data_IF_880518880714
#
_entry.id   IF_880518880714
#
_cell.length_a   1.000
_cell.length_b   1.000
_cell.length_c   1.000
_cell.angle_alpha   90.00
_cell.angle_beta   90.00
_cell.angle_gamma   90.00
#
_symmetry.space_group_name_H-M   'P 1'
#
loop_
_entity.id
_entity.type
_entity.pdbx_description
1 polymer ?
#
# COMPACT_ATOMS: atom_id res chain seq x y z
N UNK A 1 18.76 -46.40 -21.10
CA UNK A 1 17.84 -45.67 -21.53
C UNK A 1 16.46 -45.82 -20.25
N UNK A 2 16.13 -44.61 -19.70
CA UNK A 2 14.99 -44.37 -18.35
C UNK A 2 14.23 -43.10 -18.65
N UNK A 3 13.76 -42.93 -19.39
CA UNK A 3 12.62 -41.88 -19.50
C UNK A 3 12.47 -41.11 -18.56
N UNK A 4 13.21 -39.83 -18.79
CA UNK A 4 12.73 -38.38 -17.94
C UNK A 4 10.94 -38.14 -17.92
N UNK A 5 10.33 -38.12 -16.91
CA UNK A 5 8.50 -38.11 -17.02
C UNK A 5 9.03 -36.79 -16.64
N UNK A 6 8.28 -36.09 -17.68
CA UNK A 6 8.12 -34.24 -17.51
C UNK A 6 7.30 -33.81 -16.38
N UNK A 7 8.16 -33.25 -15.45
CA UNK A 7 7.19 -32.73 -14.44
C UNK A 7 6.41 -31.46 -14.97
N UNK A 8 5.40 -31.70 -14.75
CA UNK A 8 4.11 -30.60 -14.95
C UNK A 8 4.95 -28.79 -15.03
N UNK A 9 4.61 -28.10 -15.68
CA UNK A 9 4.82 -26.97 -15.86
C UNK A 9 3.97 -25.98 -14.32
N UNK A 10 5.59 -25.22 -14.13
CA UNK A 10 5.69 -24.69 -12.70
C UNK A 10 4.17 -23.52 -12.95
N UNK A 11 3.31 -23.55 -12.39
CA UNK A 11 2.09 -22.69 -12.09
C UNK A 11 2.09 -21.65 -12.65
N UNK A 12 1.41 -21.16 -13.42
CA UNK A 12 1.65 -19.44 -13.46
C UNK A 12 1.88 -18.81 -12.32
N UNK A 13 2.90 -17.37 -12.46
CA UNK A 13 3.04 -17.02 -11.27
C UNK A 13 1.68 -16.50 -10.57
N UNK A 14 1.59 -16.35 -9.53
CA UNK A 14 0.58 -16.24 -8.39
C UNK A 14 -0.29 -15.32 -9.39
N UNK A 15 0.06 -13.52 -9.80
CA UNK A 15 -0.49 -12.75 -10.20
C UNK A 15 -1.51 -13.51 -11.47
N UNK A 16 -0.61 -14.16 -12.19
CA UNK A 16 -1.84 -14.64 -13.30
C UNK A 16 -2.72 -15.58 -12.95
N UNK A 17 -2.55 -16.53 -11.59
CA UNK A 17 -3.75 -17.39 -11.10
C UNK A 17 -4.80 -16.21 -10.59
N UNK A 18 -4.42 -15.44 -9.70
CA UNK A 18 -5.94 -14.82 -9.46
C UNK A 18 -6.05 -13.72 -10.82
N UNK A 19 -5.57 -13.54 -11.38
CA UNK A 19 -6.09 -12.72 -13.04
C UNK A 19 -7.19 -13.88 -13.46
N UNK A 20 -7.13 -14.96 -13.69
CA UNK A 20 -7.74 -16.15 -14.19
C UNK A 20 -8.83 -16.48 -13.15
N UNK A 21 -8.37 -16.62 -12.00
CA UNK A 21 -9.90 -16.44 -11.03
C UNK A 21 -10.91 -15.54 -11.49
N UNK A 22 -9.89 -14.15 -11.32
CA UNK A 22 -11.04 -12.99 -11.55
C UNK A 22 -11.98 -13.34 -13.37
N UNK A 23 -11.25 -13.45 -14.16
CA UNK A 23 -11.66 -13.69 -15.53
C UNK A 23 -12.94 -14.80 -15.70
N UNK A 24 -12.50 -16.09 -14.41
CA UNK A 24 -13.58 -16.86 -14.54
C UNK A 24 -15.02 -16.87 -13.86
N UNK A 25 -14.42 -15.30 -12.76
CA UNK A 25 -16.04 -15.09 -11.97
C UNK A 25 -16.30 -14.37 -12.43
N UNK A 26 -16.14 -13.21 -13.51
CA UNK A 26 -16.38 -12.26 -14.45
C UNK A 26 -17.84 -12.90 -15.53
N UNK A 27 -17.08 -14.21 -15.90
CA UNK A 27 -17.91 -14.79 -16.96
C UNK A 27 -19.14 -15.48 -16.30
N UNK A 28 -18.59 -16.12 -15.28
CA UNK A 28 -19.75 -16.53 -14.39
C UNK A 28 -20.91 -15.37 -14.21
N UNK A 29 -20.50 -14.50 -13.19
CA UNK A 29 -21.33 -13.52 -12.58
C UNK A 29 -22.11 -12.68 -13.87
N UNK A 30 -21.65 -13.06 -15.19
CA UNK A 30 -22.58 -11.96 -16.50
C UNK A 30 -23.46 -13.00 -16.75
N UNK A 31 -23.01 -14.84 -16.68
CA UNK A 31 -23.82 -15.50 -17.50
C UNK A 31 -24.88 -15.71 -16.64
N UNK A 32 -24.74 -15.42 -15.12
CA UNK A 32 -25.72 -15.82 -13.97
C UNK A 32 -27.18 -14.64 -14.40
N UNK A 33 -26.41 -13.14 -14.64
CA UNK A 33 -27.25 -11.88 -14.43
C UNK A 33 -27.69 -12.05 -16.00
N UNK A 34 -27.25 -12.70 -17.16
CA UNK A 34 -28.11 -13.12 -18.43
C UNK A 34 -29.04 -14.07 -18.11
N UNK A 35 -28.90 -14.98 -17.33
CA UNK A 35 -29.95 -16.37 -16.97
C UNK A 35 -31.22 -15.82 -16.13
N UNK A 36 -30.69 -14.75 -15.06
CA UNK A 36 -32.06 -13.72 -14.53
C UNK A 36 -32.65 -13.03 -15.09
N UNK A 37 -32.29 -11.90 -15.99
CA UNK A 37 -33.11 -11.14 -16.86
C UNK A 37 -33.66 -12.33 -18.19
N UNK A 38 -32.88 -12.98 -18.84
CA UNK A 38 -34.03 -14.31 -19.43
C UNK A 38 -35.75 -14.52 -18.22
N UNK A 39 -35.11 -14.98 -16.93
CA UNK A 39 -36.60 -15.13 -16.63
C UNK A 39 -37.16 -14.73 -15.97
N UNK A 40 -36.47 -13.42 -16.04
CA UNK A 40 -37.62 -12.18 -15.98
C UNK A 40 -38.57 -11.98 -16.72
N UNK A 41 -37.97 -11.86 -18.16
CA UNK A 41 -38.86 -11.44 -19.47
C UNK A 41 -39.81 -13.05 -19.53
N UNK A 42 -39.54 -14.29 -19.41
CA UNK A 42 -40.46 -15.23 -19.30
C UNK A 42 -41.74 -15.26 -18.56
N UNK A 43 -41.54 -14.24 -16.77
CA UNK A 43 -42.45 -14.03 -16.09
C UNK A 43 -43.11 -13.04 -15.81
N UNK A 44 -42.57 -12.24 -17.10
CA UNK A 44 -43.45 -10.76 -17.28
C UNK A 44 -42.98 -9.81 -16.01
N UNK A 45 -42.25 -10.29 -14.90
CA UNK A 45 -41.49 -9.05 -13.74
C UNK A 45 -40.38 -9.09 -14.12
N UNK A 46 -39.90 -8.33 -13.03
CA UNK A 46 -38.10 -8.26 -13.01
C UNK A 46 -37.66 -8.97 -11.54
N UNK A 47 -36.56 -9.97 -11.86
CA UNK A 47 -36.53 -10.74 -11.28
C UNK A 47 -35.19 -9.77 -10.27
N UNK A 48 -34.78 -8.55 -10.59
CA UNK A 48 -33.47 -8.03 -10.15
C UNK A 48 -34.32 -7.01 -9.07
N UNK A 49 -34.90 -7.38 -7.50
CA UNK A 49 -35.49 -6.99 -6.73
C UNK A 49 -34.73 -6.96 -5.40
N UNK A 50 -34.97 -6.12 -4.48
CA UNK A 50 -34.39 -6.73 -3.31
C UNK A 50 -34.94 -7.60 -1.96
N UNK A 51 -36.05 -8.43 -2.72
CA UNK A 51 -36.19 -10.12 -1.87
C UNK A 51 -35.22 -10.83 -2.25
N UNK A 52 -34.38 -10.33 -3.56
CA UNK A 52 -33.26 -11.66 -4.23
C UNK A 52 -32.28 -11.29 -4.45
N UNK A 53 -31.89 -9.71 -4.41
CA UNK A 53 -30.97 -9.42 -4.08
C UNK A 53 -30.71 -8.30 -3.27
N UNK A 54 -29.51 -8.46 -2.42
CA UNK A 54 -29.35 -7.04 -1.73
C UNK A 54 -29.36 -5.94 -2.32
N UNK A 55 -30.26 -4.58 -2.20
CA UNK A 55 -29.80 -3.26 -2.92
C UNK A 55 -28.54 -3.21 -2.43
N UNK A 56 -27.57 -2.58 -3.45
CA UNK A 56 -26.08 -1.39 -3.19
C UNK A 56 -26.83 -0.02 -2.51
N UNK A 57 -25.53 0.52 -1.79
CA UNK A 57 -25.67 2.14 -1.22
C UNK A 57 -26.56 2.53 -1.71
N UNK A 58 -26.72 2.75 -3.35
CA UNK A 58 -27.02 3.40 -4.45
C UNK A 58 -28.80 2.78 -5.14
N UNK A 59 -29.32 1.82 -4.16
CA UNK A 59 -30.45 1.52 -4.80
C UNK A 59 -30.20 -0.08 -6.05
N UNK A 60 -31.55 -0.56 -6.40
CA UNK A 60 -30.81 -1.62 -7.27
C UNK A 60 -30.80 -1.28 -8.69
N UNK A 61 -29.62 -1.27 -9.71
CA UNK A 61 -29.26 -0.87 -10.88
C UNK A 61 -30.49 -0.92 -11.53
N UNK A 62 -30.85 0.17 -12.71
CA UNK A 62 -32.05 0.57 -13.40
C UNK A 62 -31.76 -0.52 -14.82
N UNK A 63 -30.66 -1.18 -14.97
CA UNK A 63 -30.73 -2.12 -16.21
C UNK A 63 -29.65 -3.22 -15.95
N UNK A 64 -30.11 -4.19 -16.76
CA UNK A 64 -28.52 -5.40 -16.73
C UNK A 64 -27.35 -5.02 -17.04
N UNK A 65 -26.94 -3.78 -17.69
CA UNK A 65 -25.86 -3.53 -18.37
C UNK A 65 -25.16 -3.28 -16.74
N UNK A 66 -25.96 -1.69 -16.78
CA UNK A 66 -25.41 -1.72 -15.26
C UNK A 66 -25.63 -2.68 -13.92
N UNK A 67 -26.07 -3.68 -13.70
CA UNK A 67 -26.04 -4.26 -12.66
C UNK A 67 -24.38 -5.63 -13.13
N UNK A 68 -24.11 -5.53 -14.16
CA UNK A 68 -22.94 -6.23 -14.98
C UNK A 68 -21.67 -5.15 -14.48
N UNK A 69 -22.02 -4.37 -14.82
CA UNK A 69 -20.45 -3.17 -14.54
C UNK A 69 -20.45 -3.18 -13.25
N UNK A 70 -21.61 -3.27 -12.06
CA UNK A 70 -21.07 -2.80 -10.76
C UNK A 70 -20.73 -4.14 -10.52
N UNK A 71 -21.27 -5.21 -10.35
CA UNK A 71 -20.33 -6.54 -10.12
C UNK A 71 -19.26 -6.63 -10.91
N UNK A 72 -18.88 -6.43 -11.83
CA UNK A 72 -17.40 -5.91 -12.21
C UNK A 72 -16.27 -5.25 -11.30
N UNK A 73 -17.11 -3.92 -10.87
CA UNK A 73 -16.22 -3.11 -10.04
C UNK A 73 -15.71 -3.75 -8.86
N UNK A 74 -16.86 -4.74 -8.12
CA UNK A 74 -17.11 -5.62 -7.01
C UNK A 74 -15.68 -6.73 -6.81
N UNK A 75 -15.57 -6.93 -8.33
CA UNK A 75 -14.67 -8.62 -8.76
C UNK A 75 -13.73 -7.62 -8.88
N UNK A 76 -13.49 -6.68 -9.73
CA UNK A 76 -11.63 -5.76 -9.85
C UNK A 76 -11.46 -5.46 -8.72
N UNK A 77 -12.44 -4.83 -7.76
CA UNK A 77 -11.69 -4.75 -6.44
C UNK A 77 -10.89 -5.50 -5.49
N UNK A 78 -11.96 -6.32 -5.01
CA UNK A 78 -11.56 -7.88 -4.43
C UNK A 78 -10.08 -8.45 -5.68
N UNK A 79 -10.30 -8.10 -6.45
CA UNK A 79 -8.66 -8.86 -7.20
C UNK A 79 -7.44 -7.65 -7.19
N UNK A 80 -7.75 -7.14 -6.37
CA UNK A 80 -6.94 -6.01 -6.68
C UNK A 80 -6.24 -5.54 -5.34
N UNK A 81 -7.34 -5.80 -4.75
CA UNK A 81 -6.78 -6.29 -2.71
C UNK A 81 -6.21 -7.49 -2.52
N UNK A 82 -6.85 -8.78 -3.68
CA UNK A 82 -5.61 -9.74 -3.10
C UNK A 82 -4.25 -9.04 -3.46
N UNK A 83 -4.14 -8.56 -5.20
CA UNK A 83 -3.13 -8.52 -5.78
C UNK A 83 -1.67 -8.14 -4.79
N UNK A 84 -2.63 -6.87 -3.53
CA UNK A 84 -1.83 -6.20 -2.94
C UNK A 84 -1.36 -7.33 -1.63
N UNK A 85 -2.39 -7.73 -1.57
CA UNK A 85 -2.12 -8.25 0.31
C UNK A 85 -1.19 -9.68 -0.34
N UNK A 86 -1.35 -10.81 -1.80
CA UNK A 86 -0.51 -12.01 -2.08
C UNK A 86 0.86 -11.33 -2.49
N UNK A 87 1.01 -10.23 -3.20
CA UNK A 87 2.22 -10.28 -4.43
C UNK A 87 3.16 -8.83 -3.71
N UNK A 88 2.18 -7.96 -2.70
CA UNK A 88 2.88 -6.85 -1.83
C UNK A 88 3.12 -5.77 -3.07
N UNK A 89 2.55 -5.78 -4.16
CA UNK A 89 2.86 -4.77 -5.92
C UNK A 89 2.57 -3.24 -4.86
N UNK A 90 2.30 -3.14 -4.02
CA UNK A 90 1.57 -1.80 -3.41
C UNK A 90 2.95 -0.94 -2.60
N UNK A 91 3.53 -2.28 -2.48
CA UNK A 91 5.39 -1.78 -2.17
C UNK A 91 6.05 -0.73 -2.69
N UNK A 92 5.62 -0.48 -3.85
CA UNK A 92 6.45 0.23 -5.05
C UNK A 92 5.80 1.78 -5.10
N UNK A 93 4.74 2.17 -4.06
CA UNK A 93 4.25 3.17 -3.97
C UNK A 93 4.04 3.87 -2.63
N UNK A 94 4.58 5.22 -2.76
CA UNK A 94 4.19 6.20 -1.89
C UNK A 94 2.96 6.43 -1.08
N UNK A 95 2.71 6.85 0.30
CA UNK A 95 1.26 6.98 0.77
C UNK A 95 0.51 7.76 -0.19
N UNK A 96 0.88 8.34 -1.26
CA UNK A 96 -0.11 9.09 -1.82
C UNK A 96 -0.65 8.96 -2.87
N UNK A 97 0.14 7.73 -3.57
CA UNK A 97 -0.30 7.24 -4.83
C UNK A 97 -1.00 5.98 -4.20
N UNK A 98 -1.02 4.86 -2.71
CA UNK A 98 -1.45 4.02 -2.31
C UNK A 98 -3.21 4.76 -2.00
N UNK A 99 -3.33 6.22 -1.57
CA UNK A 99 -4.11 6.51 -1.27
C UNK A 99 -5.37 6.68 -2.73
N UNK A 100 -4.70 7.16 -3.35
CA UNK A 100 -5.24 7.67 -4.99
C UNK A 100 -5.76 6.45 -5.48
N UNK A 101 -5.13 5.33 -5.13
CA UNK A 101 -5.23 3.73 -5.91
C UNK A 101 -6.32 3.05 -5.24
N UNK A 102 -6.70 3.47 -3.73
CA UNK A 102 -7.37 2.99 -2.74
C UNK A 102 -8.71 4.10 -3.42
N UNK A 103 -8.53 5.03 -3.10
CA UNK A 103 -9.89 5.79 -3.95
C UNK A 103 -10.40 5.82 -4.87
N UNK A 104 -9.33 5.18 -5.74
CA UNK A 104 -10.07 4.62 -7.38
C UNK A 104 -10.99 3.35 -7.09
N UNK A 105 -10.41 2.70 -6.11
CA UNK A 105 -10.86 1.15 -5.90
C UNK A 105 -12.30 1.36 -5.36
N UNK A 106 -12.23 1.88 -4.14
CA UNK A 106 -13.53 3.10 -3.56
C UNK A 106 -14.73 3.10 -4.48
N UNK A 107 -13.72 4.18 -5.55
CA UNK A 107 -15.18 4.97 -6.63
C UNK A 107 -15.85 4.19 -7.95
N UNK A 108 -14.36 3.67 -9.00
CA UNK A 108 -14.56 3.55 -10.31
C UNK A 108 -13.17 2.66 -10.36
N UNK A 109 -12.79 0.71 -9.88
CA UNK A 109 -12.17 0.74 -9.84
C UNK A 109 -11.13 0.33 -11.25
N UNK A 110 -9.88 0.19 -11.74
CA UNK A 110 -9.82 0.10 -12.85
C UNK A 110 -9.76 -1.79 -13.17
N UNK A 111 -10.05 -2.42 -14.09
CA UNK A 111 -9.83 -3.60 -14.82
C UNK A 111 -8.86 -4.48 -14.41
N UNK A 112 -8.82 -5.16 -13.10
CA UNK A 112 -8.31 -6.29 -13.23
C UNK A 112 -7.57 -7.42 -14.07
N UNK A 113 -7.19 -7.06 -15.33
CA UNK A 113 -6.75 -7.60 -16.45
C UNK A 113 -5.26 -8.15 -16.81
N UNK A 114 -4.54 -9.04 -17.44
CA UNK A 114 -3.36 -8.98 -17.02
C UNK A 114 -2.83 -7.70 -17.35
N UNK A 115 -2.79 -7.36 -18.77
CA UNK A 115 -2.23 -6.26 -19.30
C UNK A 115 -1.98 -4.91 -18.35
N UNK A 116 -3.64 -4.69 -17.58
CA UNK A 116 -3.56 -3.56 -16.58
C UNK A 116 -2.87 -4.00 -15.66
N UNK A 117 -3.11 -4.96 -14.97
CA UNK A 117 -1.50 -5.09 -13.78
C UNK A 117 -0.42 -5.08 -14.27
N UNK A 118 0.30 -6.02 -15.58
CA UNK A 118 1.31 -5.63 -15.28
C UNK A 118 1.29 -4.25 -16.35
N UNK A 119 0.81 -3.38 -16.57
CA UNK A 119 1.17 -2.10 -16.48
C UNK A 119 1.43 -1.39 -15.72
N UNK A 120 0.58 -1.26 -14.79
CA UNK A 120 0.53 -1.04 -13.56
C UNK A 120 1.78 -1.58 -12.91
N UNK A 121 2.05 -2.23 -12.79
CA UNK A 121 3.30 -2.58 -11.85
C UNK A 121 4.49 -1.94 -13.05
N UNK A 122 4.99 -2.16 -13.81
CA UNK A 122 5.89 -1.72 -14.58
C UNK A 122 5.80 -0.31 -14.61
N UNK A 123 4.86 0.67 -14.90
CA UNK A 123 4.96 1.90 -14.19
C UNK A 123 5.28 2.67 -12.81
N UNK A 124 4.63 1.41 -11.66
CA UNK A 124 5.28 1.83 -10.62
C UNK A 124 6.55 1.26 -9.97
N UNK A 125 6.95 0.54 -10.86
CA UNK A 125 8.99 -0.05 -10.80
C UNK A 125 9.96 1.27 -11.74
N UNK A 126 9.60 1.63 -13.08
CA UNK A 126 10.19 2.66 -13.40
C UNK A 126 10.07 4.21 -12.81
N UNK A 127 8.69 4.46 -12.23
CA UNK A 127 9.35 5.96 -11.64
C UNK A 127 9.09 5.52 -9.99
N UNK A 128 9.32 4.45 -9.56
CA UNK A 128 9.79 4.08 -8.23
C UNK A 128 10.89 4.98 -7.12
N UNK A 129 11.77 5.23 -7.66
CA UNK A 129 13.22 6.26 -7.36
C UNK A 129 12.41 7.76 -7.01
N UNK A 130 11.46 8.23 -8.09
CA UNK A 130 10.93 9.75 -8.05
C UNK A 130 10.46 9.38 -6.79
N UNK A 131 9.10 8.90 -6.85
CA UNK A 131 7.97 8.43 -5.91
C UNK A 131 8.20 7.77 -4.95
N UNK A 132 9.81 7.27 -4.49
CA UNK A 132 9.96 7.56 -3.46
C UNK A 132 10.42 8.48 -2.71
N UNK A 133 11.58 9.47 -3.20
CA UNK A 133 12.03 10.26 -3.30
C UNK A 133 11.29 11.72 -2.67
N UNK A 134 9.84 11.74 -3.38
CA UNK A 134 8.97 12.20 -3.10
C UNK A 134 8.27 11.84 -1.46
N UNK A 135 7.88 10.70 -1.14
CA UNK A 135 7.22 10.45 -0.07
C UNK A 135 8.26 10.39 0.93
N UNK A 136 9.84 10.42 0.65
CA UNK A 136 10.51 10.45 1.62
C UNK A 136 10.84 12.42 2.12
N UNK A 137 10.58 12.87 1.32
CA UNK A 137 10.93 14.56 1.38
C UNK A 137 9.53 14.40 2.22
N UNK A 138 8.16 14.63 2.21
CA UNK A 138 7.01 14.60 2.40
C UNK A 138 6.99 13.97 3.84
N UNK A 139 7.39 12.69 4.73
CA UNK A 139 7.92 12.57 5.74
C UNK A 139 9.12 13.62 6.50
N UNK A 140 9.50 14.05 5.80
CA UNK A 140 10.98 15.30 6.50
C UNK A 140 9.63 16.57 6.45
N UNK A 141 9.20 16.53 5.72
CA UNK A 141 8.41 18.21 6.17
C UNK A 141 7.35 17.97 7.08
N UNK A 142 7.09 17.05 7.18
CA UNK A 142 5.42 16.30 8.64
C UNK A 142 6.81 16.54 9.95
N UNK A 143 7.75 16.94 10.33
CA UNK A 143 8.63 16.35 11.20
C UNK A 143 8.48 17.86 11.95
N UNK A 144 7.73 17.33 13.42
CA UNK A 144 7.76 18.29 14.50
C UNK A 144 9.56 18.87 14.75
N UNK A 145 9.06 20.36 14.43
CA UNK A 145 10.24 21.01 14.60
C UNK A 145 10.61 21.53 15.31
N UNK A 146 9.89 21.45 16.83
CA UNK A 146 10.43 21.40 17.77
C UNK A 146 11.42 20.48 18.27
N UNK A 147 11.79 19.77 17.91
CA UNK A 147 13.07 18.73 18.32
C UNK A 147 14.20 19.26 17.34
N UNK A 148 15.54 19.15 18.50
CA UNK A 148 16.75 20.19 17.51
C UNK A 148 17.15 18.75 15.88
N UNK A 149 16.59 17.62 16.35
CA UNK A 149 17.56 16.82 15.57
C UNK A 149 16.42 16.56 14.45
N UNK A 150 15.20 16.99 14.31
CA UNK A 150 14.48 17.52 12.90
C UNK A 150 14.30 18.59 12.67
N UNK A 151 15.27 19.73 13.30
CA UNK A 151 15.32 21.20 12.66
C UNK A 151 16.13 21.36 11.30
N UNK A 152 16.71 20.11 11.00
CA UNK A 152 17.28 20.26 9.34
C UNK A 152 16.60 20.33 8.50
N UNK A 153 16.55 20.72 7.76
CA UNK A 153 15.80 20.68 6.20
C UNK A 153 16.83 20.04 5.05
N UNK A 154 15.93 19.35 4.16
CA UNK A 154 16.99 18.65 3.57
C UNK A 154 17.77 17.86 3.49
N UNK A 155 18.20 17.65 4.46
CA UNK A 155 19.13 16.34 4.99
C UNK A 155 18.63 15.20 5.90
N UNK A 156 19.00 14.10 6.09
CA UNK A 156 18.48 13.01 6.39
C UNK A 156 19.39 13.08 7.50
N UNK A 157 18.62 13.35 9.16
CA UNK A 157 19.75 13.50 10.14
C UNK A 157 19.80 12.33 10.45
N UNK A 158 20.69 11.79 11.43
CA UNK A 158 21.60 11.00 11.96
C UNK A 158 20.51 10.47 13.22
N UNK A 159 19.42 11.23 13.47
CA UNK A 159 18.33 11.19 14.65
C UNK A 159 17.12 11.63 14.55
N UNK A 160 16.06 11.15 13.75
CA UNK A 160 14.69 11.38 13.77
C UNK A 160 13.46 11.44 14.64
N UNK A 161 12.56 12.15 15.24
CA UNK A 161 11.59 12.22 15.93
C UNK A 161 10.64 11.81 15.67
N UNK A 162 9.44 10.63 15.85
CA UNK A 162 8.46 10.93 15.15
C UNK A 162 7.22 11.32 16.51
N UNK A 163 6.41 12.26 15.96
CA UNK A 163 5.29 12.90 17.21
C UNK A 163 4.39 11.97 17.40
N UNK A 164 4.05 11.24 18.22
CA UNK A 164 2.25 10.26 18.99
C UNK A 164 2.43 9.56 17.70
N UNK A 165 3.36 8.38 17.12
CA UNK A 165 3.04 7.47 16.31
C UNK A 165 2.25 6.41 17.12
N UNK A 166 2.44 6.48 18.37
CA UNK A 166 1.21 5.11 19.64
C UNK A 166 1.21 6.69 20.49
N UNK A 167 -0.55 6.29 21.15
CA UNK A 167 -1.11 7.02 22.00
C UNK A 167 -0.08 7.22 23.19
N UNK A 168 0.06 8.18 24.32
CA UNK A 168 0.79 8.39 25.61
C UNK A 168 -0.09 7.34 26.59
N UNK A 169 0.93 6.75 27.78
CA UNK A 169 0.78 6.67 28.74
C UNK A 169 -0.45 6.89 29.41
N UNK A 170 0.07 8.33 29.33
CA UNK A 170 -0.97 9.43 30.34
C UNK A 170 -1.80 9.87 29.58
N UNK A 171 -2.82 8.86 29.57
CA UNK A 171 -4.02 9.67 28.77
C UNK A 171 -4.65 10.97 29.06
N UNK A 172 -4.10 11.41 29.85
CA UNK A 172 -4.71 13.35 30.24
C UNK A 172 -3.64 14.58 29.63
N UNK A 173 -2.43 14.25 28.89
CA UNK A 173 -2.00 14.37 28.01
C UNK A 173 -1.86 14.11 26.49
N UNK A 174 -2.34 14.58 25.74
CA UNK A 174 -3.11 14.86 23.95
C UNK A 174 -1.01 14.92 23.79
N UNK A 175 -1.05 13.63 23.01
CA UNK A 175 0.58 13.60 22.11
C UNK A 175 0.53 13.71 20.72
N UNK A 176 -0.10 13.74 20.14
CA UNK A 176 -0.58 14.31 18.94
C UNK A 176 -1.21 12.95 18.13
N UNK A 177 -1.38 11.57 18.96
CA UNK A 177 -1.94 10.47 18.09
C UNK A 177 -2.55 10.60 17.23
N UNK A 178 -2.76 9.62 16.22
CA UNK A 178 -3.64 9.55 15.05
C UNK A 178 -2.95 8.38 14.77
N UNK A 179 -4.33 7.43 14.02
CA UNK A 179 -3.92 6.38 13.70
C UNK A 179 -2.66 6.40 12.06
N UNK A 180 -3.16 7.40 11.21
CA UNK A 180 -2.63 8.13 10.19
C UNK A 180 -1.36 7.94 10.33
N UNK A 181 -0.98 8.05 11.78
CA UNK A 181 0.81 8.29 12.06
C UNK A 181 1.55 7.53 11.91
N UNK A 182 0.70 6.21 11.45
CA UNK A 182 1.61 4.97 11.42
C UNK A 182 1.94 4.99 10.18
N UNK A 183 1.24 5.76 9.36
CA UNK A 183 1.90 5.41 7.48
C UNK A 183 3.20 6.29 7.93
N UNK A 184 3.22 7.45 8.36
CA UNK A 184 5.32 7.94 8.58
C UNK A 184 5.69 6.77 8.70
N UNK A 185 5.62 5.97 9.57
CA UNK A 185 6.46 4.94 10.02
C UNK A 185 6.41 3.79 8.92
N UNK A 186 5.52 3.13 7.91
CA UNK A 186 5.38 2.44 7.16
C UNK A 186 5.87 2.87 5.87
N UNK A 187 6.16 3.85 5.74
CA UNK A 187 6.65 4.89 4.30
C UNK A 187 8.46 5.15 4.79
N UNK A 188 8.38 5.29 6.01
CA UNK A 188 9.74 5.00 6.74
C UNK A 188 10.50 3.87 6.13
N UNK A 189 9.92 2.51 6.76
CA UNK A 189 9.98 1.83 6.49
C UNK A 189 10.62 1.17 4.92
N UNK A 190 9.52 1.26 3.88
CA UNK A 190 9.45 1.15 2.98
C UNK A 190 10.70 1.55 2.29
N UNK A 191 10.88 3.23 2.68
CA UNK A 191 11.98 3.51 1.73
C UNK A 191 13.82 2.70 2.99
N UNK A 192 13.69 2.47 3.79
CA UNK A 192 15.09 2.02 4.37
C UNK A 192 14.82 0.49 3.54
N UNK A 193 14.26 -0.57 3.85
CA UNK A 193 14.11 -1.18 2.88
C UNK A 193 14.45 -1.09 1.41
N UNK A 194 14.23 -0.35 0.64
CA UNK A 194 14.65 0.06 -0.46
C UNK A 194 16.22 0.50 -0.55
N UNK A 195 16.42 1.12 0.03
CA UNK A 195 17.91 1.55 0.28
C UNK A 195 18.75 0.81 0.44
N UNK A 196 18.63 -0.40 0.91
CA UNK A 196 19.03 -1.29 1.65
C UNK A 196 18.80 -2.90 0.94
N UNK A 197 18.03 -2.82 -0.39
CA UNK A 197 17.74 -3.90 -1.22
C UNK A 197 17.31 -5.32 -0.67
N UNK A 198 16.59 -5.17 0.61
CA UNK A 198 15.62 -6.06 1.57
C UNK A 198 14.20 -5.85 1.28
N UNK A 199 13.31 -7.24 1.52
CA UNK A 199 12.24 -6.99 1.45
C UNK A 199 11.42 -6.52 2.32
N UNK A 200 10.65 -5.32 1.89
CA UNK A 200 9.46 -4.61 3.08
C UNK A 200 8.92 -6.35 3.36
N UNK A 201 8.54 -6.47 4.74
CA UNK A 201 7.72 -6.84 5.83
C UNK A 201 6.44 -6.80 5.36
N UNK A 202 5.19 -8.03 5.28
CA UNK A 202 3.88 -7.83 5.47
C UNK A 202 3.47 -7.11 6.29
N UNK A 203 2.25 -6.20 5.80
CA UNK A 203 1.75 -5.28 7.19
C UNK A 203 1.20 -6.57 7.68
N UNK A 204 1.03 -6.51 9.43
CA UNK A 204 0.21 -7.50 9.84
C UNK A 204 1.24 -8.96 10.01
N UNK A 205 2.35 -9.24 9.73
CA UNK A 205 3.14 -10.16 9.48
C UNK A 205 3.56 -10.04 11.25
N UNK A 206 3.75 -9.17 11.66
CA UNK A 206 4.54 -9.24 13.10
C UNK A 206 5.92 -8.61 12.69
N UNK A 207 6.25 -8.63 11.33
CA UNK A 207 7.64 -8.33 11.68
C UNK A 207 8.07 -6.58 10.91
N UNK A 208 7.16 -5.99 10.52
CA UNK A 208 7.44 -4.70 10.04
C UNK A 208 7.39 -3.78 11.45
N UNK A 209 8.37 -2.94 11.43
CA UNK A 209 8.68 -1.63 12.15
C UNK A 209 7.55 -1.15 12.95
N UNK A 210 6.25 -0.86 12.39
CA UNK A 210 4.84 -0.92 12.89
C UNK A 210 4.45 -2.02 13.75
N UNK A 211 4.54 -3.06 13.30
CA UNK A 211 4.16 -4.31 14.58
C UNK A 211 5.23 -4.67 15.22
N UNK A 212 6.24 -4.43 15.31
CA UNK A 212 7.14 -4.88 16.43
C UNK A 212 7.15 -3.54 17.18
N UNK A 213 7.25 -2.33 17.16
CA UNK A 213 6.82 -1.53 18.11
C UNK A 213 5.57 -1.76 18.56
N UNK A 214 4.40 -2.22 18.02
CA UNK A 214 3.09 -2.12 18.46
C UNK A 214 2.89 -3.28 19.46
N UNK A 215 3.62 -4.68 19.50
CA UNK A 215 3.71 -5.96 20.41
C UNK A 215 4.60 -5.56 21.48
N UNK A 216 5.56 -4.51 21.29
CA UNK A 216 6.34 -3.36 22.51
C UNK A 216 5.45 -2.45 22.84
N UNK A 217 4.64 -1.94 22.52
CA UNK A 217 3.75 -0.72 22.75
C UNK A 217 2.77 -1.70 24.27
N UNK A 218 2.27 -3.18 24.08
CA UNK A 218 1.04 -3.40 24.40
C UNK A 218 1.80 -4.41 25.48
N UNK A 219 3.15 -4.77 25.63
CA UNK A 219 3.70 -5.44 26.80
C UNK A 219 4.42 -4.40 28.12
N UNK A 220 5.47 -3.22 27.29
CA UNK A 220 6.94 -2.86 28.14
C UNK A 220 6.46 -1.59 27.69
N UNK A 221 5.55 -0.81 26.76
CA UNK A 221 5.38 0.56 26.44
C UNK A 221 6.18 1.43 26.38
N UNK A 222 7.61 1.12 26.28
CA UNK A 222 8.99 1.85 25.59
C UNK A 222 9.54 0.65 25.51
N UNK A 223 10.78 0.94 24.37
CA UNK A 223 11.69 -0.21 24.57
C UNK A 223 12.24 0.24 23.23
N UNK A 224 13.65 -0.75 22.39
CA UNK A 224 14.33 -0.36 21.79
C UNK A 224 14.11 -1.14 20.48
N UNK A 225 13.96 -1.02 19.24
CA UNK A 225 13.88 -2.54 18.42
C UNK A 225 15.15 -1.91 17.36
N UNK A 226 15.94 -2.79 16.55
CA UNK A 226 17.09 -2.58 15.44
C UNK A 226 16.86 -4.07 14.76
N UNK A 227 17.61 -3.28 13.38
CA UNK A 227 17.78 -4.31 12.22
C UNK A 227 19.31 -4.37 11.93
N UNK A 228 19.58 -5.57 11.10
CA UNK A 228 20.56 -6.13 10.72
C UNK A 228 20.87 -4.64 9.77
N UNK A 229 20.11 -4.06 9.18
CA UNK A 229 20.11 -2.89 8.40
C UNK A 229 20.56 -1.19 8.81
N UNK A 230 21.11 -1.46 9.91
CA UNK A 230 21.86 -0.18 10.33
C UNK A 230 20.83 0.89 11.15
N UNK A 231 19.37 0.66 11.28
CA UNK A 231 18.20 1.21 11.67
C UNK A 231 18.16 1.23 13.09
N UNK A 232 17.89 1.80 14.16
CA UNK A 232 17.57 1.96 15.57
C UNK A 232 16.13 2.04 15.71
N UNK A 233 14.96 2.12 16.41
CA UNK A 233 13.95 2.65 16.63
C UNK A 233 13.50 2.69 18.08
N UNK A 234 13.65 3.56 18.80
CA UNK A 234 13.07 3.62 19.93
C UNK A 234 11.53 4.31 20.49
N UNK A 235 10.81 3.30 21.47
CA UNK A 235 9.73 3.96 21.94
C UNK A 235 9.73 4.54 22.71
N UNK A 236 9.07 5.54 23.17
CA UNK A 236 8.95 6.44 24.56
C UNK A 236 7.67 5.95 24.97
N UNK A 237 6.98 6.42 26.32
CA UNK A 237 6.05 6.18 27.22
C UNK A 237 4.67 7.36 26.51
N UNK A 238 5.70 8.47 26.12
CA UNK A 238 4.62 9.44 25.87
C UNK A 238 4.19 9.07 24.73
N UNK A 239 4.83 8.20 23.58
CA UNK A 239 4.10 7.68 22.52
C UNK A 239 5.00 7.91 21.41
N UNK A 240 6.41 8.48 21.34
CA UNK A 240 6.90 9.04 20.23
C UNK A 240 8.26 8.08 20.07
N UNK A 241 8.43 8.04 18.80
CA UNK A 241 9.13 6.95 17.86
C UNK A 241 10.23 7.85 17.60
N UNK A 242 11.68 7.26 18.48
CA UNK A 242 13.20 7.98 18.02
C UNK A 242 13.46 6.98 17.03
N UNK A 243 14.03 7.39 15.53
CA UNK A 243 14.32 6.44 14.92
C UNK A 243 16.23 6.88 14.79
N UNK A 244 16.93 6.12 14.84
CA UNK A 244 18.47 6.47 15.01
C UNK A 244 18.95 5.57 13.46
N UNK A 245 19.77 6.82 12.42
CA UNK A 245 20.40 5.49 11.72
C UNK A 245 21.76 5.48 11.92
N UNK A 246 22.54 4.21 12.10
CA UNK A 246 23.55 3.87 12.48
C UNK A 246 24.84 3.52 11.44
N UNK A 247 24.03 2.69 10.56
CA UNK A 247 24.87 2.69 8.90
C UNK A 247 24.69 3.96 8.56
N UNK A 248 26.52 4.10 8.27
CA UNK A 248 26.95 5.23 7.21
C UNK A 248 26.30 4.96 5.22
N UNK A 249 26.21 4.35 5.41
CA UNK A 249 25.79 3.33 4.16
C UNK A 249 24.16 3.65 3.68
N UNK A 250 23.77 3.28 4.23
CA UNK A 250 21.97 3.70 4.56
C UNK A 250 21.75 4.92 4.69
N UNK A 251 22.04 5.89 5.76
CA UNK A 251 22.39 7.05 5.60
C UNK A 251 22.72 8.16 4.41
N UNK A 252 23.78 7.55 3.89
CA UNK A 252 24.08 8.32 2.18
C UNK A 252 23.22 7.79 1.36
N UNK A 253 22.37 6.86 1.22
CA UNK A 253 21.59 6.41 0.60
C UNK A 253 20.18 7.33 0.43
N UNK A 254 19.88 7.10 1.67
CA UNK A 254 18.39 8.28 2.07
C UNK A 254 19.08 9.73 1.70
N UNK A 255 19.90 10.21 1.56
CA UNK A 255 20.60 11.31 1.06
C UNK A 255 20.78 11.79 -0.39
N UNK A 256 20.60 10.56 -1.08
CA UNK A 256 21.03 10.49 -2.47
C UNK A 256 19.59 10.32 -3.05
N UNK A 257 18.45 9.91 -2.50
CA UNK A 257 16.96 10.06 -2.61
C UNK A 257 16.53 11.57 -2.25
N UNK A 258 16.98 12.12 -1.13
CA UNK A 258 16.66 13.95 -1.29
C UNK A 258 17.28 14.67 -2.36
N UNK A 259 18.32 13.84 -2.79
CA UNK A 259 19.24 14.31 -3.99
C UNK A 259 18.44 14.42 -5.21
N UNK A 260 18.10 13.37 -5.62
CA UNK A 260 17.41 12.89 -6.64
C UNK A 260 15.70 14.09 -6.69
N UNK A 261 15.19 13.84 -5.69
CA UNK A 261 14.22 15.21 -5.61
C UNK A 261 14.23 16.34 -5.64
N UNK A 262 14.98 16.81 -5.60
CA UNK A 262 15.67 18.21 -5.80
C UNK A 262 15.87 18.65 -7.15
N UNK A 263 17.04 17.51 -7.60
CA UNK A 263 17.37 17.50 -8.95
C UNK A 263 16.01 17.59 -9.94
N UNK A 264 14.99 16.83 -9.76
CA UNK A 264 14.03 16.87 -10.69
C UNK A 264 12.80 18.13 -10.47
N UNK A 265 13.19 19.12 -9.64
CA UNK A 265 12.02 20.07 -9.33
C UNK A 265 13.54 21.31 -9.91
N UNK A 266 14.43 20.93 -10.18
CA UNK A 266 14.96 21.98 -10.80
C UNK A 266 14.52 22.26 -12.99
N UNK A 267 14.55 23.84 -12.86
CA UNK A 267 13.57 23.48 -14.13
C UNK A 267 14.89 23.29 -15.05
N UNK A 268 14.46 22.56 -15.94
CA UNK A 268 15.29 22.53 -17.47
C UNK A 268 16.48 23.65 -17.73
N UNK A 269 17.58 23.86 -17.28
CA UNK A 269 18.54 24.84 -17.80
C UNK A 269 18.15 25.60 -18.56
N UNK A 270 17.34 26.66 -18.82
CA UNK A 270 17.29 27.58 -19.52
C UNK A 270 18.54 27.86 -20.79
N UNK A 271 18.03 27.31 -22.09
CA UNK A 271 18.58 27.42 -23.43
C UNK A 271 18.93 29.17 -22.91
N UNK A 272 20.57 29.51 -23.15
CA UNK A 272 21.03 30.62 -23.04
C UNK A 272 21.41 30.56 -24.48
#
# INVERSE_FOLDING_TARGET
>A
MTQNQGSEPVPASRTGQLISARDMAMQKFEEGMRLISEASELCGLSLFTSRIMQPNAFGLPSSLDRTIEEGRKEIDRKTWKRLFEETGMDRYWNHKQKEAFNESLRTDPPVASLEIVKGTLQHALANRRDTLAEGFVDVLNKLDRSFKSNARQYTMPKKLVLRGIFPGVNVLRYNGFSQDNHFCLRDFENIVCICSDTPTPATGGGLSMVDRLTAMRNTEFTGEVSDENGWRCRLFENGNVHICIDSISLLNALNDLISIYFANQLPAAGKK
#
